data_IF_969863957515
#
_entry.id   IF_969863957515
#
_cell.length_a   1.000
_cell.length_b   1.000
_cell.length_c   1.000
_cell.angle_alpha   90.00
_cell.angle_beta   90.00
_cell.angle_gamma   90.00
#
_symmetry.space_group_name_H-M   'P 1'
#
loop_
_entity.id
_entity.type
_entity.pdbx_description
1 polymer ?
#
# COMPACT_ATOMS: atom_id res chain seq x y z
N UNK A 1 18.51 3.41 18.48
CA UNK A 1 16.96 3.14 18.73
C UNK A 1 17.44 1.87 17.98
N UNK A 2 17.32 0.61 18.14
CA UNK A 2 16.71 -0.36 17.39
C UNK A 2 15.91 -0.49 16.90
N UNK A 3 15.40 -0.50 15.03
CA UNK A 3 14.23 -0.68 14.59
C UNK A 3 13.25 -2.19 15.09
N UNK A 4 14.43 -2.95 15.09
CA UNK A 4 13.68 -4.09 15.33
C UNK A 4 13.34 -4.13 16.53
N UNK A 5 11.91 -5.29 16.41
CA UNK A 5 11.44 -5.67 17.92
C UNK A 5 10.64 -4.52 18.54
N UNK A 6 10.99 -3.10 18.23
CA UNK A 6 10.08 -2.12 18.68
C UNK A 6 8.60 -1.88 18.50
N UNK A 7 8.27 -0.91 19.27
CA UNK A 7 6.90 -0.41 19.14
C UNK A 7 7.01 0.27 17.88
N UNK A 8 7.83 1.12 17.07
CA UNK A 8 7.40 1.40 16.07
C UNK A 8 7.26 0.90 14.91
N UNK A 9 8.42 -0.60 14.82
CA UNK A 9 8.29 -1.20 13.88
C UNK A 9 6.71 -1.91 13.81
N UNK A 10 6.37 -2.57 14.94
CA UNK A 10 5.03 -2.83 14.93
C UNK A 10 3.86 -2.07 14.08
N UNK A 11 4.41 -0.67 14.77
CA UNK A 11 3.04 0.37 13.97
C UNK A 11 3.13 0.18 12.95
N UNK A 12 4.77 0.53 12.40
CA UNK A 12 5.19 0.78 10.77
C UNK A 12 4.57 -0.63 9.88
N UNK A 13 4.59 -2.10 10.56
CA UNK A 13 4.02 -2.92 9.87
C UNK A 13 2.07 -3.22 10.12
N UNK A 14 1.73 -2.80 10.68
CA UNK A 14 0.19 -2.40 11.21
C UNK A 14 0.16 -1.54 10.01
N UNK A 15 0.66 -0.31 9.52
CA UNK A 15 0.17 0.35 8.97
C UNK A 15 0.65 0.35 7.36
N UNK A 16 1.57 -0.26 6.90
CA UNK A 16 1.91 -1.05 6.29
C UNK A 16 0.44 -2.28 5.16
N UNK A 17 0.37 -3.37 6.30
CA UNK A 17 -0.87 -4.06 6.13
C UNK A 17 -2.19 -3.54 6.35
N UNK A 18 -2.08 -2.58 6.67
CA UNK A 18 -3.60 -1.35 6.68
C UNK A 18 -4.04 -0.87 5.18
N UNK A 19 -2.80 -0.32 5.16
CA UNK A 19 -2.95 0.51 4.16
C UNK A 19 -2.93 -0.19 2.57
N UNK A 20 -1.98 -1.52 2.32
CA UNK A 20 -1.89 -2.66 1.33
C UNK A 20 -3.64 -3.04 1.42
N UNK A 21 -3.88 -3.41 2.15
CA UNK A 21 -5.25 -3.81 1.93
C UNK A 21 -6.40 -2.83 1.33
N UNK A 22 -6.23 -1.83 1.83
CA UNK A 22 -7.10 -0.43 1.22
C UNK A 22 -6.54 -0.32 -0.23
N UNK A 23 -5.55 -0.44 -0.77
CA UNK A 23 -4.91 -0.34 -2.23
C UNK A 23 -5.49 -1.11 -2.34
N UNK A 24 -5.52 -2.76 -2.42
CA UNK A 24 -6.27 -3.84 -3.01
C UNK A 24 -7.72 -3.50 -3.19
N UNK A 25 -8.12 -3.06 -2.37
CA UNK A 25 -9.39 -3.30 -2.18
C UNK A 25 -10.13 -1.73 -3.24
N UNK A 26 -9.51 -1.06 -3.08
CA UNK A 26 -9.77 -0.17 -3.69
C UNK A 26 -9.55 -0.04 -5.17
N UNK A 27 -8.69 -0.77 -5.41
CA UNK A 27 -8.32 -1.59 -7.27
C UNK A 27 -9.63 -2.07 -7.24
N UNK A 28 -10.04 -3.02 -6.52
CA UNK A 28 -11.33 -3.98 -7.38
C UNK A 28 -12.21 -2.95 -7.15
N UNK A 29 -12.94 -1.93 -6.22
CA UNK A 29 -14.07 -1.62 -6.41
C UNK A 29 -13.90 -0.41 -7.98
N UNK A 30 -12.63 -0.19 -8.26
CA UNK A 30 -12.38 0.65 -9.43
C UNK A 30 -13.05 0.12 -10.67
N UNK A 31 -12.15 -1.41 -10.36
CA UNK A 31 -12.21 -2.53 -11.74
C UNK A 31 -14.22 -2.39 -11.93
N UNK A 32 -14.67 -2.88 -10.59
CA UNK A 32 -16.58 -2.97 -10.88
C UNK A 32 -16.89 -1.46 -11.56
N UNK A 33 -16.84 -0.79 -10.88
CA UNK A 33 -17.22 0.49 -11.31
C UNK A 33 -17.07 1.03 -12.52
N UNK A 34 -15.73 0.57 -13.25
CA UNK A 34 -15.61 1.08 -14.83
C UNK A 34 -16.67 -0.14 -15.66
N UNK A 35 -16.52 -1.22 -15.01
CA UNK A 35 -17.39 -2.44 -15.70
C UNK A 35 -18.95 -2.01 -15.76
N UNK A 36 -19.45 -1.47 -14.26
CA UNK A 36 -20.92 -0.87 -14.73
C UNK A 36 -20.90 0.61 -15.08
N UNK A 37 -20.26 1.35 -15.73
CA UNK A 37 -20.29 2.45 -16.68
C UNK A 37 -20.37 3.40 -15.56
N UNK A 38 -19.51 3.69 -14.46
CA UNK A 38 -19.30 4.55 -13.40
C UNK A 38 -17.87 5.43 -13.78
N UNK A 39 -17.73 5.81 -14.68
CA UNK A 39 -15.97 6.35 -15.03
C UNK A 39 -15.67 7.12 -13.55
N UNK A 40 -16.65 8.29 -13.68
CA UNK A 40 -15.55 9.20 -12.57
C UNK A 40 -15.90 8.41 -11.21
N UNK A 41 -16.65 7.60 -10.85
CA UNK A 41 -16.20 6.80 -9.70
C UNK A 41 -15.16 5.77 -9.94
N UNK A 42 -14.93 5.14 -10.84
CA UNK A 42 -13.78 4.38 -11.21
C UNK A 42 -12.25 5.02 -10.85
N UNK A 43 -12.47 6.17 -11.49
CA UNK A 43 -10.96 7.04 -11.58
C UNK A 43 -10.94 7.39 -9.96
N UNK A 44 -12.01 7.95 -9.23
CA UNK A 44 -12.24 8.59 -7.54
C UNK A 44 -11.12 7.23 -6.98
N UNK A 45 -11.31 5.84 -7.21
CA UNK A 45 -11.37 4.73 -6.29
C UNK A 45 -9.95 4.38 -6.81
N UNK A 46 -9.12 5.12 -8.21
CA UNK A 46 -8.05 4.43 -9.01
C UNK A 46 -7.36 5.26 -7.86
N UNK A 47 -7.44 6.75 -8.24
CA UNK A 47 -6.76 7.49 -7.46
C UNK A 47 -6.17 6.89 -6.29
N UNK A 48 -7.54 6.79 -5.33
CA UNK A 48 -7.48 6.48 -4.07
C UNK A 48 -6.46 5.44 -3.39
N UNK A 49 -6.28 4.03 -4.76
CA UNK A 49 -5.92 3.12 -4.63
C UNK A 49 -3.95 3.37 -4.67
N UNK A 50 -3.92 4.44 -5.63
CA UNK A 50 -2.52 4.97 -6.32
C UNK A 50 -1.61 5.61 -4.92
N UNK A 51 -2.51 6.21 -4.47
CA UNK A 51 -2.17 6.69 -2.69
C UNK A 51 -1.95 6.16 -1.84
N UNK A 52 -2.77 5.43 -1.53
CA UNK A 52 -2.60 3.93 -0.88
C UNK A 52 -1.41 3.40 -0.71
N UNK A 53 -1.03 2.60 -2.31
CA UNK A 53 0.56 2.43 -2.89
C UNK A 53 1.17 3.41 -2.26
N UNK A 54 1.47 4.29 -2.08
CA UNK A 54 2.42 5.39 -2.12
C UNK A 54 2.43 5.71 -0.61
N UNK A 55 1.77 5.48 -0.11
CA UNK A 55 1.84 5.54 1.58
C UNK A 55 2.48 4.21 2.04
N UNK A 56 1.87 2.68 1.32
CA UNK A 56 2.17 1.63 1.94
C UNK A 56 3.70 1.66 1.74
N UNK A 57 4.12 1.64 0.33
CA UNK A 57 5.48 2.13 0.02
C UNK A 57 6.18 2.92 1.12
N UNK A 58 5.92 4.00 1.34
CA UNK A 58 6.85 4.90 2.09
C UNK A 58 7.27 3.81 3.87
N UNK A 59 6.00 3.13 4.60
CA UNK A 59 5.75 2.60 5.42
C UNK A 59 7.11 1.86 5.03
N UNK A 60 6.78 0.75 3.98
CA UNK A 60 7.79 -0.56 3.74
C UNK A 60 9.77 -0.31 3.65
N UNK A 61 9.74 1.36 3.63
CA UNK A 61 10.73 2.19 2.98
C UNK A 61 11.38 2.06 4.49
N UNK A 62 10.37 2.84 5.66
CA UNK A 62 10.73 2.85 6.82
C UNK A 62 11.17 1.50 7.14
N UNK A 63 10.36 0.73 6.97
CA UNK A 63 10.81 -0.85 7.69
C UNK A 63 11.95 -1.67 7.22
N UNK A 64 12.62 -0.88 5.85
CA UNK A 64 13.77 -0.95 5.29
C UNK A 64 13.55 -2.50 4.45
N UNK A 65 12.48 -2.51 3.86
CA UNK A 65 11.83 -3.83 3.08
C UNK A 65 12.31 -3.35 1.80
N UNK A 66 12.98 -2.57 1.18
CA UNK A 66 13.29 -1.89 0.26
C UNK A 66 14.64 -2.43 -0.28
N UNK A 67 15.27 -3.37 -0.74
CA UNK A 67 16.44 -2.73 -0.89
C UNK A 67 17.49 -2.94 -2.68
N UNK A 68 18.42 -3.30 -2.90
CA UNK A 68 18.78 -3.51 -3.68
C UNK A 68 18.29 -4.83 -4.76
N UNK A 69 18.11 -5.00 -5.72
CA UNK A 69 17.13 -6.44 -6.89
C UNK A 69 17.75 -7.71 -6.12
N UNK A 70 19.08 -7.68 -6.10
CA UNK A 70 19.83 -8.90 -5.15
C UNK A 70 19.27 -9.23 -4.12
N UNK A 71 19.43 -8.00 -3.44
CA UNK A 71 19.10 -8.50 -1.94
C UNK A 71 17.25 -8.52 -1.95
N UNK A 72 16.90 -7.65 -2.66
CA UNK A 72 15.15 -8.35 -2.85
C UNK A 72 14.67 -9.39 -2.96
N UNK A 73 15.72 -10.51 -4.01
CA UNK A 73 15.67 -11.11 -4.67
C UNK A 73 15.86 -12.65 -3.67
N UNK A 74 16.22 -12.51 -2.20
CA UNK A 74 16.46 -13.33 -0.72
C UNK A 74 15.42 -13.31 -0.18
#
# INVERSE_FOLDING_TARGET
>A
MELKGSQTEKNLQAAFAGESQARNKYTYFASVAKKEGYEQIAQIFQETADNEKEHAKMWFKHLEGISTTKNNLK
#
